data_IF_271957184099
#
_entry.id   IF_271957184099
#
_cell.length_a   1.000
_cell.length_b   1.000
_cell.length_c   1.000
_cell.angle_alpha   90.00
_cell.angle_beta   90.00
_cell.angle_gamma   90.00
#
_symmetry.space_group_name_H-M   'P 1'
#
loop_
_entity.id
_entity.type
_entity.pdbx_description
1 polymer ?
#
# COMPACT_ATOMS: atom_id res chain seq x y z
N UNK A 1 3.26 -15.93 32.42
CA UNK A 1 3.17 -15.10 31.46
C UNK A 1 3.50 -15.17 29.89
N UNK A 2 3.65 -16.78 29.70
CA UNK A 2 4.10 -16.99 28.34
C UNK A 2 3.15 -17.70 27.38
N UNK A 3 2.74 -18.43 28.48
CA UNK A 3 1.30 -19.37 27.93
C UNK A 3 0.36 -18.35 27.56
N UNK A 4 0.05 -17.36 28.38
CA UNK A 4 -1.39 -16.41 27.73
C UNK A 4 -1.35 -15.45 27.00
N UNK A 5 0.19 -15.22 26.62
CA UNK A 5 0.40 -14.80 25.45
C UNK A 5 0.46 -15.67 23.97
N UNK A 6 0.90 -16.46 24.40
CA UNK A 6 0.48 -17.44 23.17
C UNK A 6 -1.10 -18.07 22.91
N UNK A 7 -1.39 -18.23 23.94
CA UNK A 7 -2.89 -18.50 23.87
C UNK A 7 -3.76 -17.37 23.31
N UNK A 8 -3.82 -15.95 23.19
CA UNK A 8 -4.06 -14.78 23.09
C UNK A 8 -3.78 -14.62 21.26
N UNK A 9 -2.66 -14.96 21.13
CA UNK A 9 -1.85 -14.66 19.69
C UNK A 9 -2.73 -15.90 18.48
N UNK A 10 -2.73 -17.23 19.10
CA UNK A 10 -3.45 -18.26 18.54
C UNK A 10 -4.44 -17.95 18.22
N UNK A 11 -5.60 -17.57 19.39
CA UNK A 11 -6.53 -16.95 19.30
C UNK A 11 -7.09 -15.97 18.04
N UNK A 12 -6.74 -15.23 18.04
CA UNK A 12 -6.41 -13.93 17.09
C UNK A 12 -6.55 -14.26 15.93
N UNK A 13 -5.25 -15.79 15.41
CA UNK A 13 -4.48 -16.05 14.08
C UNK A 13 -5.51 -16.82 13.92
N UNK A 14 -6.99 -17.58 14.86
CA UNK A 14 -7.81 -18.30 14.49
C UNK A 14 -9.29 -17.77 14.21
N UNK A 15 -9.64 -16.40 14.52
CA UNK A 15 -10.19 -15.32 13.99
C UNK A 15 -10.10 -14.94 12.41
N UNK A 16 -8.62 -15.07 11.66
CA UNK A 16 -7.85 -14.22 10.46
C UNK A 16 -8.04 -15.48 9.34
N UNK A 17 -8.94 -16.88 9.80
CA UNK A 17 -9.13 -17.40 8.54
C UNK A 17 -10.58 -17.65 8.33
N UNK A 18 -10.59 -16.11 7.62
CA UNK A 18 -11.93 -16.21 7.24
C UNK A 18 -12.16 -16.89 5.95
N UNK A 19 -13.01 -17.75 5.26
CA UNK A 19 -13.43 -18.50 4.64
C UNK A 19 -12.83 -17.98 2.55
N UNK A 20 -12.03 -18.60 2.45
CA UNK A 20 -11.36 -18.90 1.10
C UNK A 20 -12.44 -19.53 0.07
N UNK A 21 -13.40 -19.54 0.19
CA UNK A 21 -14.62 -20.04 -1.10
C UNK A 21 -13.96 -18.99 -1.99
N UNK A 22 -14.15 -19.52 -3.36
CA UNK A 22 -13.91 -18.03 -4.71
C UNK A 22 -15.50 -17.23 -4.47
N UNK A 23 -15.27 -16.32 -3.91
CA UNK A 23 -16.13 -15.30 -3.71
C UNK A 23 -16.69 -14.96 -5.35
N UNK A 24 -18.46 -14.42 -5.09
CA UNK A 24 -18.24 -14.25 -6.53
C UNK A 24 -18.18 -12.44 -6.33
N UNK A 25 -17.45 -12.23 -7.81
CA UNK A 25 -16.57 -10.23 -7.85
C UNK A 25 -18.15 -9.42 -6.84
N UNK A 26 -17.32 -8.56 -5.78
CA UNK A 26 -18.39 -7.42 -5.01
C UNK A 26 -19.11 -6.99 -6.30
N UNK A 27 -20.18 -7.29 -5.69
CA UNK A 27 -21.16 -5.81 -6.46
C UNK A 27 -20.37 -4.52 -7.18
N UNK A 28 -21.04 -4.03 -8.24
CA UNK A 28 -20.10 -2.51 -8.01
C UNK A 28 -20.39 -1.50 -7.51
N UNK A 29 -21.62 -1.98 -6.38
CA UNK A 29 -21.99 -0.82 -5.22
C UNK A 29 -20.74 -1.30 -4.36
N UNK A 30 -20.94 -2.36 -3.95
CA UNK A 30 -19.93 -2.87 -2.77
C UNK A 30 -18.22 -2.83 -2.81
N UNK A 31 -17.88 -2.48 -4.36
CA UNK A 31 -17.25 -2.26 -4.84
C UNK A 31 -16.42 -0.75 -4.35
N UNK A 32 -17.48 0.11 -4.99
CA UNK A 32 -17.61 1.78 -4.56
C UNK A 32 -17.35 1.86 -3.07
N UNK A 33 -17.95 1.14 -2.51
CA UNK A 33 -18.56 1.36 -0.90
C UNK A 33 -17.28 1.02 -0.24
N UNK A 34 -16.45 -0.08 -0.56
CA UNK A 34 -14.92 -0.47 0.28
C UNK A 34 -13.54 0.65 -0.67
N UNK A 35 -14.46 1.22 -1.69
CA UNK A 35 -13.25 2.56 -1.81
C UNK A 35 -13.50 3.50 -1.28
N UNK A 36 -14.86 4.06 -1.00
CA UNK A 36 -14.99 5.15 0.30
C UNK A 36 -14.38 5.05 1.50
N UNK A 37 -14.33 3.41 1.72
CA UNK A 37 -13.98 3.18 2.95
C UNK A 37 -12.30 3.25 3.28
N UNK A 38 -12.26 2.46 2.46
CA UNK A 38 -10.75 2.86 1.94
C UNK A 38 -10.05 4.08 2.18
N UNK A 39 -10.94 5.17 1.37
CA UNK A 39 -10.48 6.63 1.31
C UNK A 39 -10.70 7.38 2.15
N UNK A 40 -11.38 7.26 3.51
CA UNK A 40 -12.10 7.28 4.87
C UNK A 40 -10.70 7.08 5.53
N UNK A 41 -10.30 5.53 5.57
CA UNK A 41 -9.48 5.18 6.08
C UNK A 41 -8.14 5.99 6.22
N UNK A 42 -7.78 6.37 4.97
CA UNK A 42 -6.43 7.08 4.42
C UNK A 42 -6.38 8.36 5.28
N UNK A 43 -7.57 9.62 5.15
CA UNK A 43 -8.23 10.66 5.33
C UNK A 43 -8.20 10.41 7.15
N UNK A 44 -8.53 9.37 7.36
CA UNK A 44 -8.41 9.11 9.21
C UNK A 44 -6.78 9.25 9.68
N UNK A 45 -5.96 8.61 8.78
CA UNK A 45 -4.28 8.48 9.26
C UNK A 45 -3.88 9.91 8.85
N UNK A 46 -4.37 10.47 7.96
CA UNK A 46 -3.67 11.98 7.89
C UNK A 46 -4.07 12.95 9.08
N UNK A 47 -5.46 12.66 9.46
CA UNK A 47 -5.78 13.43 10.76
C UNK A 47 -4.96 13.30 11.71
N UNK A 48 -4.78 11.62 12.10
CA UNK A 48 -4.23 11.43 13.60
C UNK A 48 -2.81 11.78 13.52
N UNK A 49 -1.82 11.65 12.00
CA UNK A 49 -0.53 12.06 11.78
C UNK A 49 -0.44 13.27 12.40
N UNK A 50 -1.49 14.46 11.77
CA UNK A 50 -1.57 15.77 12.37
C UNK A 50 -1.63 16.40 13.74
N UNK A 51 -2.89 15.66 14.59
CA UNK A 51 -3.20 15.42 15.68
C UNK A 51 -1.65 15.65 16.46
N UNK A 52 -1.06 14.29 16.23
CA UNK A 52 0.20 13.58 16.75
C UNK A 52 1.27 14.73 17.03
N UNK A 53 1.48 15.10 15.08
CA UNK A 53 2.37 16.67 15.35
C UNK A 53 1.85 17.56 15.89
N UNK A 54 1.09 18.09 16.36
CA UNK A 54 0.54 18.81 17.20
C UNK A 54 0.78 19.19 18.79
N UNK A 55 0.29 17.97 19.11
CA UNK A 55 0.37 17.26 20.23
C UNK A 55 2.45 17.54 20.38
N UNK A 56 2.99 17.15 19.50
CA UNK A 56 4.68 17.10 19.62
C UNK A 56 5.39 18.57 19.83
N UNK A 57 4.48 19.57 18.80
CA UNK A 57 4.95 21.06 19.08
C UNK A 57 3.92 21.69 20.48
N UNK A 58 3.33 21.27 20.97
CA UNK A 58 2.45 21.87 21.89
C UNK A 58 3.64 21.43 23.15
N UNK A 59 4.06 20.20 23.27
CA UNK A 59 4.77 19.75 24.40
C UNK A 59 5.76 19.98 24.20
N UNK A 60 6.79 20.37 23.11
CA UNK A 60 8.25 21.41 22.99
C UNK A 60 7.90 22.62 23.49
N UNK A 61 6.71 23.67 22.96
CA UNK A 61 6.40 24.58 23.56
C UNK A 61 6.63 24.84 24.62
N UNK A 62 5.90 24.15 25.64
CA UNK A 62 5.79 24.05 27.05
C UNK A 62 7.30 23.62 27.51
N UNK A 63 7.71 22.83 26.94
CA UNK A 63 8.97 22.32 28.07
C UNK A 63 10.23 23.84 27.40
N UNK A 64 10.29 24.30 26.32
CA UNK A 64 10.67 25.46 25.89
C UNK A 64 10.19 26.81 27.28
N UNK A 65 9.19 27.17 27.42
CA UNK A 65 8.54 27.39 28.11
C UNK A 65 8.91 27.64 29.71
N UNK A 66 9.29 26.44 30.51
CA UNK A 66 9.18 26.48 31.24
C UNK A 66 10.79 26.56 31.39
N UNK A 67 11.37 25.75 30.55
CA UNK A 67 12.90 25.99 30.83
C UNK A 67 13.51 27.66 30.86
N UNK A 68 12.53 28.48 29.95
CA UNK A 68 13.12 29.90 30.01
C UNK A 68 12.89 30.29 31.04
N UNK A 69 11.72 30.55 31.49
CA UNK A 69 11.29 30.59 33.17
C UNK A 69 12.41 30.22 34.31
N UNK A 70 12.61 28.56 34.38
CA UNK A 70 13.61 28.01 34.88
C UNK A 70 15.13 28.97 35.08
N UNK A 71 15.57 30.15 34.14
CA UNK A 71 16.81 30.15 33.67
C UNK A 71 17.47 28.80 33.44
N UNK A 72 17.20 28.16 32.78
CA UNK A 72 17.76 26.77 32.13
C UNK A 72 18.09 27.24 30.82
N UNK A 73 19.94 26.98 30.01
CA UNK A 73 20.33 27.11 29.24
C UNK A 73 19.62 26.61 28.32
N UNK A 74 19.01 26.92 27.33
CA UNK A 74 18.36 26.12 26.24
C UNK A 74 19.35 26.05 24.97
N UNK A 75 19.70 24.98 24.15
CA UNK A 75 20.13 24.80 23.08
C UNK A 75 19.44 25.40 21.73
N UNK A 76 19.91 25.02 20.65
CA UNK A 76 19.30 25.91 19.29
C UNK A 76 18.25 25.02 19.41
N UNK A 77 16.54 24.99 18.82
CA UNK A 77 15.86 24.63 18.80
C UNK A 77 16.35 23.81 17.34
N UNK A 78 16.19 22.49 16.97
CA UNK A 78 16.02 22.22 15.48
C UNK A 78 15.11 22.29 14.77
N UNK A 79 15.00 22.45 13.50
CA UNK A 79 13.60 23.36 12.74
C UNK A 79 13.18 22.18 12.49
N UNK A 80 11.75 21.54 12.93
CA UNK A 80 10.94 20.77 12.66
C UNK A 80 9.90 21.18 11.70
N UNK A 81 9.78 20.38 10.76
CA UNK A 81 8.36 20.45 9.43
C UNK A 81 7.27 21.31 10.30
N UNK A 82 6.15 21.73 9.60
CA UNK A 82 5.01 22.33 9.96
C UNK A 82 4.50 20.85 10.01
N UNK A 83 3.39 21.29 10.99
CA UNK A 83 2.39 20.02 10.99
C UNK A 83 1.21 20.44 9.98
N UNK A 84 1.26 19.46 8.86
CA UNK A 84 0.22 19.96 8.12
C UNK A 84 -1.03 19.28 8.21
N UNK A 85 -2.20 20.20 7.47
CA UNK A 85 -3.59 19.76 7.80
C UNK A 85 -3.94 18.92 6.72
N UNK A 86 -4.43 17.76 6.69
CA UNK A 86 -5.40 16.91 6.01
C UNK A 86 -6.30 17.61 5.43
N UNK A 87 -7.16 18.87 5.34
CA UNK A 87 -8.26 19.59 5.23
C UNK A 87 -9.08 18.49 5.49
N UNK A 88 -10.45 18.78 4.88
CA UNK A 88 -11.97 18.20 4.88
C UNK A 88 -11.81 16.97 3.90
N UNK A 89 -12.58 15.60 4.64
CA UNK A 89 -12.31 14.54 3.50
C UNK A 89 -13.40 15.04 2.18
N UNK A 90 -12.70 14.74 0.93
CA UNK A 90 -13.86 14.67 0.17
C UNK A 90 -13.06 13.49 -1.32
N UNK A 91 -14.55 12.97 -1.32
CA UNK A 91 -14.71 11.87 -1.83
C UNK A 91 -15.35 11.94 -3.25
N UNK A 92 -14.69 11.83 -4.21
CA UNK A 92 -15.34 12.15 -5.79
C UNK A 92 -15.43 10.25 -6.33
N UNK A 93 -15.98 9.63 -6.24
CA UNK A 93 -15.66 8.24 -7.18
C UNK A 93 -15.01 8.11 -8.40
N UNK A 94 -14.22 7.51 -8.16
CA UNK A 94 -13.95 7.63 -9.78
C UNK A 94 -15.41 6.10 -10.66
N UNK A 95 -15.27 7.19 -11.80
CA UNK A 95 -16.27 6.58 -13.07
C UNK A 95 -16.26 5.13 -13.02
N UNK A 96 -16.98 4.20 -12.54
CA UNK A 96 -16.99 2.62 -13.16
C UNK A 96 -17.01 2.29 -14.54
N UNK A 97 -15.61 2.59 -15.28
CA UNK A 97 -15.25 1.86 -16.32
C UNK A 97 -15.96 0.97 -16.71
N UNK A 98 -17.37 0.26 -17.37
CA UNK A 98 -17.01 -1.28 -17.02
C UNK A 98 -15.85 -2.09 -17.78
N UNK A 99 -15.80 -2.73 -16.95
CA UNK A 99 -14.43 -3.57 -17.40
C UNK A 99 -15.32 -4.43 -18.51
N UNK A 100 -14.58 -3.63 -19.59
CA UNK A 100 -14.60 -4.66 -21.27
C UNK A 100 -14.10 -6.02 -21.17
N UNK A 101 -14.38 -6.35 -21.16
CA UNK A 101 -14.18 -8.07 -21.10
C UNK A 101 -12.59 -8.46 -21.00
N UNK A 102 -12.34 -9.17 -20.19
CA UNK A 102 -10.99 -10.40 -20.48
C UNK A 102 -10.64 -10.05 -22.00
N UNK A 103 -9.61 -9.26 -22.33
CA UNK A 103 -8.63 -9.36 -23.73
C UNK A 103 -7.91 -10.30 -23.16
N UNK A 104 -7.86 -11.42 -23.62
CA UNK A 104 -7.45 -12.81 -23.32
C UNK A 104 -5.70 -12.24 -23.37
N UNK A 105 -5.33 -12.02 -22.55
CA UNK A 105 -3.61 -12.33 -22.23
C UNK A 105 -3.06 -13.63 -22.64
N UNK A 106 -2.78 -13.77 -24.11
CA UNK A 106 -2.05 -14.60 -24.20
C UNK A 106 -1.21 -13.55 -25.65
N UNK A 107 0.15 -13.84 -25.41
CA UNK A 107 0.43 -12.71 -26.89
C UNK A 107 0.78 -14.19 -27.69
N UNK A 108 0.20 -13.51 -28.86
CA UNK A 108 -0.05 -14.64 -30.11
C UNK A 108 1.13 -14.76 -30.75
N UNK A 109 2.41 -14.44 -30.00
CA UNK A 109 3.87 -14.22 -30.72
C UNK A 109 4.74 -15.08 -29.96
N UNK A 110 4.67 -16.41 -29.78
CA UNK A 110 5.77 -17.70 -30.01
C UNK A 110 5.51 -18.65 -30.53
N UNK A 111 6.11 -19.25 -31.47
CA UNK A 111 6.24 -20.45 -32.26
C UNK A 111 4.90 -20.75 -33.39
N UNK A 112 5.92 -20.37 -34.73
CA UNK A 112 5.79 -21.78 -35.50
C UNK A 112 5.68 -21.13 -37.08
N UNK A 113 6.26 -20.00 -37.18
CA UNK A 113 7.13 -20.18 -39.01
C UNK A 113 7.84 -20.80 -38.77
N UNK A 114 8.11 -22.28 -39.00
CA UNK A 114 9.45 -22.90 -39.59
C UNK A 114 10.29 -22.05 -40.27
N UNK A 115 11.33 -21.94 -39.71
CA UNK A 115 12.89 -22.29 -41.19
C UNK A 115 12.98 -23.39 -41.70
N UNK A 116 12.26 -23.39 -43.53
CA UNK A 116 12.89 -24.15 -44.14
C UNK A 116 12.76 -23.78 -45.54
N UNK A 117 14.08 -22.41 -45.58
CA UNK A 117 14.88 -22.35 -46.57
C UNK A 117 16.25 -23.34 -47.09
N UNK A 118 15.81 -24.12 -48.20
CA UNK A 118 16.62 -24.61 -48.99
C UNK A 118 18.18 -24.04 -49.07
N UNK A 119 19.34 -24.43 -47.95
CA UNK A 119 20.28 -24.16 -48.92
C UNK A 119 21.46 -25.08 -48.63
N UNK A 120 21.98 -25.94 -49.44
CA UNK A 120 22.89 -26.76 -49.92
C UNK A 120 24.13 -26.22 -49.69
N UNK A 121 24.92 -27.34 -49.37
CA UNK A 121 26.58 -26.96 -49.32
C UNK A 121 27.02 -28.35 -49.04
N UNK A 122 27.50 -28.78 -49.95
CA UNK A 122 28.59 -29.72 -50.44
C UNK A 122 29.82 -30.03 -49.99
N UNK A 123 30.90 -30.95 -49.95
CA UNK A 123 31.41 -31.55 -49.90
C UNK A 123 32.29 -30.90 -49.35
N UNK A 124 33.10 -32.36 -48.38
CA UNK A 124 34.88 -32.38 -47.67
C UNK A 124 34.70 -33.50 -46.84
N UNK A 125 35.08 -34.85 -47.15
CA UNK A 125 35.97 -35.87 -46.81
C UNK A 125 37.27 -35.36 -46.11
N UNK A 126 37.80 -36.08 -45.74
CA UNK A 126 37.76 -37.76 -44.76
C UNK A 126 39.01 -37.83 -44.01
N UNK A 127 38.67 -38.94 -42.70
CA UNK A 127 39.75 -39.71 -42.64
C UNK A 127 39.05 -40.25 -41.30
N UNK A 128 38.91 -41.93 -40.91
CA UNK A 128 39.78 -42.60 -41.38
C UNK A 128 39.41 -44.27 -40.80
#
# INVERSE_FOLDING_TARGET
MKIIVALSLAALAALAANAYATLPPLSPEAQAKAAEAKAKAAWSASVAAYQLCQSQDKVAAEYFAEAKMAGKPLGQPVATPECKDPGPFVYAPAPVQAREGSGAHSPAETASQPPSSPQPDAEGKPAK
#
